data_IF_813936072045
#
_entry.id   IF_813936072045
#
_cell.length_a   1.000
_cell.length_b   1.000
_cell.length_c   1.000
_cell.angle_alpha   90.00
_cell.angle_beta   90.00
_cell.angle_gamma   90.00
#
_symmetry.space_group_name_H-M   'P 1'
#
loop_
_entity.id
_entity.type
_entity.pdbx_description
1 polymer ?
#
# COMPACT_ATOMS: atom_id res chain seq x y z
N UNK A 1 -12.66 -2.32 2.96
CA UNK A 1 -11.34 -2.83 4.22
C UNK A 1 -11.76 -3.61 5.49
N UNK A 2 -11.85 -2.99 6.64
CA UNK A 2 -11.69 -3.36 7.59
C UNK A 2 -12.62 -4.21 7.71
N UNK A 3 -13.95 -4.57 7.39
CA UNK A 3 -15.13 -6.07 7.13
C UNK A 3 -14.02 -7.26 6.39
N UNK A 4 -13.45 -7.17 5.52
CA UNK A 4 -12.59 -7.77 4.71
C UNK A 4 -11.05 -8.43 6.02
N UNK A 5 -11.16 -7.55 6.48
CA UNK A 5 -9.30 -7.61 7.76
C UNK A 5 -10.06 -8.77 8.18
N UNK A 6 -11.07 -8.46 8.96
CA UNK A 6 -12.17 -9.07 10.36
C UNK A 6 -12.44 -10.83 9.92
N UNK A 7 -12.56 -10.64 8.85
CA UNK A 7 -12.65 -12.18 8.25
C UNK A 7 -11.54 -13.27 7.40
N UNK A 8 -11.04 -12.35 7.06
CA UNK A 8 -9.79 -12.85 6.39
C UNK A 8 -8.40 -12.90 6.61
N UNK A 9 -8.13 -11.98 7.65
CA UNK A 9 -6.82 -11.61 8.37
C UNK A 9 -6.00 -10.34 7.36
N UNK A 10 -4.93 -9.43 8.19
CA UNK A 10 -4.52 -8.79 7.32
C UNK A 10 -3.29 -9.37 6.20
N UNK A 11 -3.39 -10.32 6.38
CA UNK A 11 -2.33 -10.53 5.03
C UNK A 11 -3.00 -10.75 3.90
N UNK A 12 -4.26 -11.82 3.94
CA UNK A 12 -4.65 -12.03 2.41
C UNK A 12 -5.28 -10.48 1.53
N UNK A 13 -5.77 -9.88 2.68
CA UNK A 13 -6.12 -8.24 2.43
C UNK A 13 -4.75 -7.41 1.74
N UNK A 14 -3.85 -7.79 2.32
CA UNK A 14 -2.80 -6.85 1.87
C UNK A 14 -2.22 -6.85 0.72
N UNK A 15 -2.31 -8.62 0.47
CA UNK A 15 -1.57 -9.04 -0.65
C UNK A 15 -2.31 -9.02 -1.26
N UNK A 16 -4.13 -8.84 -1.44
CA UNK A 16 -4.79 -8.51 -2.66
C UNK A 16 -4.54 -7.17 -2.78
N UNK A 17 -4.43 -5.98 -2.35
CA UNK A 17 -4.17 -4.75 -2.23
C UNK A 17 -3.26 -4.68 -3.39
N UNK A 18 -1.95 -4.78 -2.82
CA UNK A 18 -0.67 -4.85 -3.40
C UNK A 18 -0.33 -5.87 -5.04
N UNK A 19 -1.35 -6.44 -5.41
CA UNK A 19 -1.51 -7.20 -6.42
C UNK A 19 -2.10 -6.27 -7.22
N UNK A 20 -3.39 -5.69 -6.80
CA UNK A 20 -4.39 -4.94 -7.53
C UNK A 20 -3.92 -3.49 -7.95
N UNK A 21 -2.81 -3.07 -6.66
CA UNK A 21 -1.77 -1.75 -6.99
C UNK A 21 -0.83 -2.04 -7.89
N UNK A 22 -0.29 -3.08 -8.10
CA UNK A 22 0.97 -3.63 -9.12
C UNK A 22 0.35 -3.77 -10.55
N UNK A 23 -0.96 -4.63 -11.04
CA UNK A 23 -1.62 -4.49 -11.81
C UNK A 23 -1.59 -3.46 -12.56
N UNK A 24 -3.00 -2.52 -11.74
CA UNK A 24 -2.91 -1.09 -12.01
C UNK A 24 -1.67 -0.31 -12.77
N UNK A 25 -0.63 -0.44 -11.77
CA UNK A 25 0.48 0.52 -12.54
C UNK A 25 1.46 -0.06 -13.44
N UNK A 26 1.12 -1.34 -13.46
CA UNK A 26 1.61 -2.02 -15.17
C UNK A 26 0.24 -1.88 -15.88
N UNK A 27 -0.66 -1.70 -16.11
CA UNK A 27 -1.32 -1.25 -16.89
C UNK A 27 -1.22 0.15 -17.52
N UNK A 28 -0.98 1.07 -16.56
CA UNK A 28 -0.25 2.67 -16.80
C UNK A 28 1.12 2.80 -17.87
N UNK A 29 1.74 1.77 -17.31
CA UNK A 29 3.19 1.44 -18.26
C UNK A 29 3.18 1.01 -19.24
N UNK A 30 1.83 0.59 -19.69
CA UNK A 30 1.28 0.41 -21.48
C UNK A 30 0.92 1.59 -21.84
N UNK A 31 0.59 2.59 -21.43
CA UNK A 31 0.26 3.99 -21.75
C UNK A 31 1.01 4.27 -23.46
N UNK A 32 0.61 4.55 -24.55
CA UNK A 32 0.78 5.03 -25.57
C UNK A 32 0.45 6.25 -26.15
N UNK A 33 1.04 6.92 -27.52
CA UNK A 33 0.44 8.07 -28.01
C UNK A 33 -0.96 8.43 -28.32
N UNK A 34 -1.66 6.92 -28.51
CA UNK A 34 -3.02 6.40 -29.32
C UNK A 34 -3.63 6.15 -27.73
N UNK A 35 -3.43 6.14 -26.81
CA UNK A 35 -3.73 5.69 -25.97
C UNK A 35 -5.30 6.31 -25.26
N UNK A 36 -6.47 5.75 -25.45
CA UNK A 36 -8.18 6.46 -25.17
C UNK A 36 -7.60 7.14 -23.60
N UNK A 37 -8.29 8.13 -23.04
CA UNK A 37 -8.42 8.70 -22.18
C UNK A 37 -8.74 8.23 -20.69
N UNK A 38 -9.49 7.22 -21.26
CA UNK A 38 -10.97 6.30 -20.33
C UNK A 38 -9.67 5.29 -19.57
N UNK A 39 -8.87 4.92 -20.49
CA UNK A 39 -7.93 3.37 -20.16
C UNK A 39 -6.76 4.17 -19.16
N UNK A 40 -6.67 5.29 -18.90
CA UNK A 40 -5.17 5.80 -17.76
C UNK A 40 -6.45 6.12 -16.73
N UNK A 41 -7.75 6.23 -16.99
CA UNK A 41 -8.57 6.92 -15.69
C UNK A 41 -9.47 5.80 -15.20
N UNK A 42 -9.19 4.24 -15.94
CA UNK A 42 -9.98 3.18 -15.59
C UNK A 42 -8.55 2.31 -14.56
N UNK A 43 -7.38 2.32 -15.02
CA UNK A 43 -5.92 1.55 -14.77
C UNK A 43 -5.93 3.22 -13.29
N UNK A 44 -5.97 4.34 -13.05
CA UNK A 44 -5.85 5.00 -12.35
C UNK A 44 -6.80 4.74 -10.99
N UNK A 45 -7.92 4.53 -11.58
CA UNK A 45 -9.17 4.05 -10.32
C UNK A 45 -8.78 2.62 -9.70
N UNK A 46 -8.16 1.36 -10.75
CA UNK A 46 -8.44 0.19 -9.74
C UNK A 46 -6.71 0.35 -9.15
N UNK A 47 -6.00 1.82 -9.53
CA UNK A 47 -4.75 1.22 -8.34
C UNK A 47 -4.67 2.02 -7.18
N UNK A 48 -5.99 3.17 -7.25
CA UNK A 48 -6.03 3.66 -5.97
C UNK A 48 -7.21 2.64 -4.87
N UNK A 49 -7.77 2.33 -5.62
CA UNK A 49 -8.68 1.17 -5.29
C UNK A 49 -7.70 -0.09 -4.14
N UNK A 50 -6.70 -0.45 -4.96
CA UNK A 50 -5.26 -1.25 -4.21
C UNK A 50 -4.93 -0.27 -3.59
N UNK A 51 -4.55 0.64 -3.17
CA UNK A 51 -3.60 1.10 -2.08
C UNK A 51 -5.03 1.48 -0.99
N UNK A 52 -5.93 1.45 -1.39
CA UNK A 52 -6.77 1.61 -0.22
C UNK A 52 -6.79 0.47 0.47
N UNK A 53 -6.90 -0.82 -0.10
CA UNK A 53 -7.18 -2.14 0.22
C UNK A 53 -5.50 -2.54 0.84
N UNK A 54 -4.54 -1.80 0.86
CA UNK A 54 -2.83 -2.30 1.34
C UNK A 54 -2.87 -1.05 2.52
N UNK A 55 -3.24 -0.41 2.14
CA UNK A 55 -2.95 0.58 3.46
C UNK A 55 -3.45 0.72 4.93
N UNK A 56 -4.55 0.13 4.53
CA UNK A 56 -5.45 -0.04 6.01
C UNK A 56 -5.00 -1.42 6.56
N UNK A 57 -5.06 -2.69 6.07
CA UNK A 57 -4.41 -3.39 7.19
C UNK A 57 -2.69 -3.87 7.21
N UNK A 58 -1.91 -2.60 6.50
CA UNK A 58 -0.66 -2.72 7.41
C UNK A 58 -0.53 -1.10 8.10
N UNK A 59 -1.31 -0.99 8.49
CA UNK A 59 -1.33 0.13 9.11
C UNK A 59 -2.07 -0.45 10.50
N UNK A 60 -2.91 -1.16 10.53
CA UNK A 60 -3.59 -1.74 11.43
C UNK A 60 -2.58 -2.76 11.96
N UNK A 61 -2.25 -3.60 11.21
CA UNK A 61 -1.26 -3.97 11.92
C UNK A 61 -0.18 -3.90 12.44
N UNK A 62 1.17 -2.92 12.20
CA UNK A 62 1.71 -2.21 12.77
C UNK A 62 1.38 -1.56 14.37
N UNK A 63 0.41 -1.03 14.03
CA UNK A 63 -0.09 -0.76 15.33
C UNK A 63 -0.45 -1.56 16.17
N UNK A 64 -1.32 -2.68 16.07
CA UNK A 64 -1.21 -4.05 16.81
C UNK A 64 0.11 -5.25 17.47
N UNK A 65 1.50 -4.16 16.64
CA UNK A 65 2.47 -4.81 16.88
C UNK A 65 2.68 -4.07 18.15
N UNK A 66 2.32 -2.90 18.92
CA UNK A 66 2.66 -1.91 19.82
C UNK A 66 1.60 -2.17 21.48
N UNK A 67 1.83 -2.47 21.99
CA UNK A 67 1.56 -2.68 23.81
C UNK A 67 1.40 -2.03 24.21
N UNK A 68 1.11 -0.52 24.32
CA UNK A 68 0.13 0.74 25.03
C UNK A 68 -0.45 1.75 24.43
N UNK A 69 -1.40 2.32 24.86
CA UNK A 69 -2.05 3.26 24.06
C UNK A 69 -1.38 4.55 23.85
N UNK A 70 0.04 5.36 24.63
CA UNK A 70 0.84 5.84 24.71
C UNK A 70 1.92 5.79 23.36
N UNK A 71 2.36 4.05 22.84
CA UNK A 71 3.30 3.48 22.29
C UNK A 71 2.09 3.44 20.75
N UNK A 72 1.31 3.53 20.95
CA UNK A 72 0.09 3.57 19.55
C UNK A 72 0.21 4.81 19.24
N UNK A 73 0.02 5.35 19.93
CA UNK A 73 -0.33 7.54 19.93
C UNK A 73 1.03 7.69 18.79
N UNK A 74 2.44 7.46 19.40
CA UNK A 74 3.68 7.43 19.13
C UNK A 74 4.34 6.26 17.82
N UNK A 75 3.69 5.41 17.22
CA UNK A 75 3.63 4.52 16.08
C UNK A 75 2.60 5.14 15.28
N UNK A 76 1.62 5.70 15.25
CA UNK A 76 0.96 6.53 14.59
C UNK A 76 1.34 7.34 13.95
N UNK A 77 1.94 8.64 14.80
CA UNK A 77 2.69 9.52 14.54
C UNK A 77 4.08 9.31 13.35
N UNK A 78 5.03 8.86 13.77
CA UNK A 78 6.44 8.03 13.23
C UNK A 78 5.60 7.42 11.97
N UNK A 79 4.93 6.96 11.85
CA UNK A 79 4.17 6.06 10.76
C UNK A 79 3.69 6.72 9.79
N UNK A 80 2.79 7.89 10.22
CA UNK A 80 2.76 8.94 9.19
C UNK A 80 3.37 10.14 8.72
N UNK A 81 4.40 10.15 9.46
CA UNK A 81 5.59 10.81 9.59
C UNK A 81 6.54 10.44 8.36
N UNK A 82 6.66 9.31 8.11
CA UNK A 82 7.37 8.52 7.71
C UNK A 82 6.96 8.25 6.12
N UNK A 83 5.69 8.44 6.27
CA UNK A 83 4.86 8.46 4.50
C UNK A 83 4.91 9.62 4.32
N UNK A 84 4.78 10.83 4.79
CA UNK A 84 5.05 12.05 4.70
C UNK A 84 6.06 11.87 3.70
N UNK A 85 7.55 11.84 4.47
CA UNK A 85 8.89 11.61 3.98
C UNK A 85 9.47 11.14 2.62
N UNK A 86 8.35 10.09 2.83
CA UNK A 86 8.52 9.15 1.50
C UNK A 86 8.06 9.77 0.51
N UNK A 87 6.85 10.19 0.61
CA UNK A 87 6.30 10.82 -0.64
C UNK A 87 6.79 11.81 -1.04
N UNK A 88 7.44 13.06 -0.09
CA UNK A 88 8.39 14.45 -0.24
C UNK A 88 9.34 13.79 -1.07
N UNK A 89 9.79 12.94 -0.93
CA UNK A 89 11.41 12.25 -1.64
C UNK A 89 10.77 11.67 -2.69
N UNK A 90 9.99 10.38 -2.46
CA UNK A 90 9.88 9.66 -3.90
C UNK A 90 8.84 10.56 -4.83
N UNK A 91 8.11 11.38 -4.66
CA UNK A 91 7.60 12.34 -5.76
C UNK A 91 8.63 12.77 -6.37
N UNK A 92 9.94 13.56 -6.63
CA UNK A 92 10.64 14.31 -7.22
C UNK A 92 11.73 13.50 -7.82
N UNK A 93 11.99 11.84 -6.51
CA UNK A 93 13.16 11.26 -7.36
C UNK A 93 12.37 10.23 -8.95
N UNK A 94 10.85 10.41 -9.27
CA UNK A 94 10.04 10.07 -10.19
C UNK A 94 10.50 10.78 -10.88
N UNK A 95 10.23 12.15 -10.92
CA UNK A 95 10.21 12.79 -12.03
C UNK A 95 11.72 13.39 -12.41
N UNK A 96 12.52 13.27 -11.84
CA UNK A 96 14.00 13.25 -12.27
C UNK A 96 14.28 12.19 -13.46
N UNK A 97 13.90 10.99 -12.48
CA UNK A 97 14.17 10.02 -13.78
C UNK A 97 12.97 9.72 -15.08
N UNK A 98 11.99 10.32 -14.88
CA UNK A 98 11.14 10.38 -16.18
C UNK A 98 11.97 11.80 -17.32
N UNK A 99 12.40 12.52 -16.49
CA UNK A 99 13.17 13.65 -17.50
C UNK A 99 14.58 13.17 -17.91
N UNK A 100 15.09 12.22 -17.08
CA UNK A 100 16.35 11.54 -17.33
C UNK A 100 16.39 10.81 -18.45
N UNK A 101 15.73 9.86 -18.51
CA UNK A 101 14.88 9.14 -19.52
C UNK A 101 14.28 9.81 -21.15
N UNK A 102 13.77 10.65 -20.40
CA UNK A 102 13.07 11.71 -22.10
C UNK A 102 14.07 12.28 -22.61
N UNK A 103 15.05 12.74 -21.72
CA UNK A 103 16.64 13.58 -22.60
C UNK A 103 17.32 12.13 -22.96
N UNK A 104 16.87 11.06 -22.75
CA UNK A 104 17.94 10.61 -23.44
C UNK A 104 17.65 9.99 -24.97
N UNK A 105 16.28 9.51 -25.07
CA UNK A 105 15.42 9.45 -25.77
C UNK A 105 15.47 10.45 -26.82
N UNK A 106 15.68 11.77 -26.61
CA UNK A 106 15.66 12.96 -27.63
C UNK A 106 16.40 13.43 -27.61
N UNK A 107 18.11 12.86 -27.42
CA UNK A 107 19.41 13.07 -28.04
C UNK A 107 19.64 12.07 -29.08
N UNK A 108 18.83 10.57 -29.60
CA UNK A 108 18.35 9.54 -30.41
C UNK A 108 17.53 10.58 -31.64
N UNK A 109 17.34 12.35 -31.41
CA UNK A 109 16.19 12.37 -32.88
C UNK A 109 14.75 12.05 -32.65
N UNK A 110 13.97 11.73 -31.29
CA UNK A 110 12.87 11.22 -31.37
C UNK A 110 11.98 12.86 -31.08
N UNK A 111 11.13 13.11 -31.66
CA UNK A 111 10.10 14.40 -31.24
C UNK A 111 9.97 14.52 -29.64
N UNK A 112 9.70 16.05 -29.14
CA UNK A 112 9.40 15.73 -27.61
C UNK A 112 8.61 15.38 -26.97
N UNK A 113 7.64 14.95 -27.65
CA UNK A 113 5.86 14.46 -27.28
C UNK A 113 6.41 13.14 -26.96
N UNK A 114 7.52 12.34 -27.89
CA UNK A 114 7.86 10.87 -28.15
C UNK A 114 8.92 10.77 -26.67
N UNK A 115 9.69 11.22 -26.87
CA UNK A 115 10.94 11.07 -26.05
C UNK A 115 9.90 11.27 -24.07
N UNK A 116 9.07 12.46 -23.85
CA UNK A 116 8.33 12.93 -22.56
C UNK A 116 7.32 11.73 -22.44
N UNK A 117 6.76 10.64 -23.13
CA UNK A 117 5.98 9.55 -22.86
C UNK A 117 7.10 8.62 -22.52
N UNK A 118 7.87 8.30 -23.51
CA UNK A 118 8.92 7.20 -23.40
C UNK A 118 9.61 7.51 -21.54
N UNK A 119 9.73 8.88 -21.02
CA UNK A 119 10.32 8.94 -19.78
C UNK A 119 9.31 8.47 -18.76
N UNK A 120 8.09 8.92 -18.84
CA UNK A 120 6.94 7.90 -18.20
C UNK A 120 6.89 6.89 -17.94
N UNK A 121 6.35 6.25 -19.63
CA UNK A 121 6.96 4.78 -19.30
C UNK A 121 7.87 4.20 -18.56
N UNK A 122 8.92 4.82 -18.89
CA UNK A 122 10.08 4.01 -17.70
C UNK A 122 9.82 4.39 -16.82
N UNK A 123 9.52 5.61 -15.99
CA UNK A 123 9.46 5.77 -14.95
C UNK A 123 8.44 4.85 -14.61
N UNK A 124 7.12 4.79 -14.91
CA UNK A 124 6.39 3.26 -14.39
C UNK A 124 6.67 2.38 -14.64
N UNK A 125 7.63 2.02 -15.22
CA UNK A 125 8.26 0.15 -15.20
C UNK A 125 8.87 0.39 -13.61
N UNK A 126 9.46 1.26 -13.31
CA UNK A 126 10.27 1.58 -12.38
C UNK A 126 9.60 1.27 -11.19
N UNK A 127 8.71 2.07 -11.18
CA UNK A 127 7.36 1.82 -10.23
C UNK A 127 6.76 0.52 -10.13
N UNK A 128 6.34 0.00 -10.68
CA UNK A 128 5.70 -0.93 -11.14
C UNK A 128 6.84 -2.49 -10.40
N UNK A 129 8.60 -2.05 -10.60
CA UNK A 129 9.26 -3.18 -10.19
C UNK A 129 9.21 -2.90 -8.49
N UNK A 130 9.12 -1.45 -8.05
CA UNK A 130 9.20 -1.08 -6.35
C UNK A 130 7.73 -1.94 -6.29
N UNK A 131 6.95 -1.78 -6.81
CA UNK A 131 5.56 -2.51 -6.16
C UNK A 131 5.50 -3.62 -6.27
N UNK A 132 6.14 -4.64 -7.00
CA UNK A 132 6.53 -5.81 -7.11
C UNK A 132 7.34 -6.27 -5.95
N UNK A 133 8.36 -5.71 -5.42
CA UNK A 133 8.80 -5.74 -4.45
C UNK A 133 8.34 -5.85 -2.82
N UNK A 134 7.08 -4.45 -2.96
CA UNK A 134 6.35 -4.17 -2.16
C UNK A 134 5.44 -5.41 -1.97
N UNK A 135 4.99 -6.16 -3.04
CA UNK A 135 3.86 -7.69 -2.84
C UNK A 135 4.87 -8.52 -2.22
N UNK A 136 6.24 -8.57 -2.72
CA UNK A 136 7.09 -9.89 -2.04
C UNK A 136 7.44 -9.52 -0.49
N UNK A 137 7.59 -8.38 -0.40
CA UNK A 137 7.94 -8.16 1.18
C UNK A 137 6.58 -8.32 1.87
N UNK A 138 5.66 -7.59 1.83
CA UNK A 138 4.21 -8.04 1.87
C UNK A 138 4.13 -9.74 2.29
N UNK A 139 3.97 -10.54 0.91
CA UNK A 139 4.22 -11.93 1.41
C UNK A 139 5.15 -12.48 1.93
N UNK A 140 6.18 -12.23 2.52
CA UNK A 140 7.61 -12.93 3.45
C UNK A 140 7.08 -11.95 4.79
N UNK A 141 6.76 -10.43 5.03
CA UNK A 141 6.57 -9.59 5.90
C UNK A 141 5.83 -10.10 7.23
N UNK A 142 4.44 -10.21 5.94
CA UNK A 142 2.88 -10.25 7.12
C UNK A 142 2.77 -11.44 7.45
N UNK A 143 3.33 -11.82 8.51
CA UNK A 143 2.96 -13.34 9.13
C UNK A 143 1.72 -13.39 9.73
N UNK A 144 0.73 -14.11 9.23
CA UNK A 144 -0.67 -14.03 10.05
C UNK A 144 -0.98 -14.35 11.65
N UNK A 145 -0.22 -13.75 12.43
CA UNK A 145 -0.34 -13.72 13.72
C UNK A 145 -1.40 -12.85 14.46
N UNK A 146 -1.67 -12.23 13.55
CA UNK A 146 -2.49 -11.13 13.72
C UNK A 146 -4.12 -11.27 13.93
N UNK A 147 -4.50 -12.14 13.67
CA UNK A 147 -6.11 -12.64 13.88
C UNK A 147 -6.24 -13.45 14.89
N UNK A 148 -5.28 -14.29 15.31
CA UNK A 148 -5.47 -14.60 16.76
C UNK A 148 -5.17 -14.19 17.74
N UNK A 149 -4.52 -13.47 17.85
CA UNK A 149 -4.32 -12.53 18.76
C UNK A 149 -5.25 -11.44 19.41
N UNK A 150 -6.21 -11.05 18.30
CA UNK A 150 -7.48 -9.77 18.33
C UNK A 150 -8.57 -10.52 19.41
N UNK A 151 -8.68 -11.74 18.33
CA UNK A 151 -9.75 -13.21 19.12
C UNK A 151 -9.57 -13.42 20.75
N UNK A 152 -8.55 -13.97 20.99
CA UNK A 152 -7.64 -14.01 22.63
C UNK A 152 -7.61 -12.91 23.45
N UNK A 153 -7.61 -11.37 22.87
CA UNK A 153 -7.85 -10.60 23.58
C UNK A 153 -9.85 -10.70 24.21
N UNK A 154 -10.11 -10.68 23.21
CA UNK A 154 -12.21 -10.28 22.86
C UNK A 154 -12.47 -11.45 24.03
N UNK A 155 -12.32 -12.60 23.73
CA UNK A 155 -12.47 -13.82 24.65
C UNK A 155 -12.04 -13.85 26.20
N UNK A 156 -10.90 -12.89 26.47
CA UNK A 156 -10.29 -13.16 27.80
C UNK A 156 -11.16 -11.58 28.47
N UNK A 157 -11.67 -10.60 27.89
CA UNK A 157 -11.99 -9.74 27.96
C UNK A 157 -13.36 -10.24 28.37
N UNK A 158 -14.19 -10.66 27.72
CA UNK A 158 -15.33 -11.54 27.94
C UNK A 158 -15.21 -12.46 28.84
N UNK A 159 -14.38 -13.42 29.28
CA UNK A 159 -14.55 -14.08 30.66
C UNK A 159 -14.20 -13.44 31.84
N UNK A 160 -13.35 -12.19 31.49
CA UNK A 160 -13.23 -11.12 32.97
C UNK A 160 -13.70 -10.39 33.30
N UNK A 161 -15.04 -10.50 32.15
CA UNK A 161 -16.39 -9.09 32.49
C UNK A 161 -17.49 -10.42 33.51
N UNK A 162 -17.39 -11.66 32.75
CA UNK A 162 -18.34 -12.65 33.34
C UNK A 162 -17.72 -12.72 34.55
N UNK A 163 -16.55 -12.86 34.90
CA UNK A 163 -16.00 -13.25 36.01
C UNK A 163 -16.70 -12.13 37.28
N UNK A 164 -16.42 -11.07 36.96
CA UNK A 164 -16.66 -9.92 37.67
C UNK A 164 -18.24 -9.72 37.77
N UNK A 165 -18.86 -10.43 36.86
CA UNK A 165 -20.23 -10.28 37.62
C UNK A 165 -21.18 -11.11 37.87
N UNK A 166 -19.78 -12.43 38.07
CA UNK A 166 -20.42 -13.95 38.98
C UNK A 166 -20.04 -13.41 40.54
N UNK A 167 -18.64 -12.73 40.87
CA UNK A 167 -18.15 -11.66 41.96
C UNK A 167 -18.98 -10.77 42.68
N UNK A 168 -20.55 -10.26 42.01
CA UNK A 168 -20.99 -8.98 42.29
C UNK A 168 -22.46 -9.34 42.61
N UNK A 169 -22.75 -10.82 42.18
CA UNK A 169 -23.91 -11.72 42.17
C UNK A 169 -24.34 -12.61 43.43
N UNK A 170 -22.87 -12.58 44.16
CA UNK A 170 -22.23 -13.37 45.83
C UNK A 170 -21.63 -12.54 46.49
#
# INVERSE_FOLDING_TARGET
>A
GGRAMDRFGARPVALFGSIVLTLGTLGMSLVAMDTWIWWVSICQFIRQIGMGFLLMPITTWSLNCLNGPSEVSAGSSVTNTARQIAGAVGAPVLVILMETFAALHKQGGASAVAASIFGIQWALRISAIICLAMVLMVFFGVKGDGAGRTRDIISLRALRERRARRMAAN
#
